data_IF_046286712725
#
_entry.id   IF_046286712725
#
_cell.length_a   1.000
_cell.length_b   1.000
_cell.length_c   1.000
_cell.angle_alpha   90.00
_cell.angle_beta   90.00
_cell.angle_gamma   90.00
#
_symmetry.space_group_name_H-M   'P 1'
#
loop_
_entity.id
_entity.type
_entity.pdbx_description
1 polymer ?
2 non-polymer ?
3 non-polymer ?
4 water ?
#
# COMPACT_ATOMS: atom_id res chain seq x y z
N UNK A 3 25.82 5.51 -16.77
CA UNK A 3 25.42 6.40 -15.65
C UNK A 3 25.00 5.54 -14.47
N UNK A 4 25.86 5.46 -13.46
CA UNK A 4 25.62 4.65 -12.25
C UNK A 4 24.40 5.12 -11.41
N UNK A 5 23.61 4.16 -10.94
CA UNK A 5 22.46 4.45 -10.08
C UNK A 5 22.32 3.32 -9.06
N UNK A 6 21.64 3.57 -7.96
CA UNK A 6 21.34 2.45 -7.06
C UNK A 6 20.38 1.47 -7.77
N UNK A 7 20.53 0.18 -7.53
CA UNK A 7 19.78 -0.86 -8.24
C UNK A 7 18.27 -0.67 -7.98
N UNK A 8 17.90 -0.55 -6.71
CA UNK A 8 16.51 -0.49 -6.25
C UNK A 8 16.37 0.41 -5.03
N UNK A 9 15.36 1.26 -5.05
CA UNK A 9 14.98 2.07 -3.94
C UNK A 9 13.53 1.76 -3.53
N UNK A 10 13.31 1.43 -2.27
CA UNK A 10 12.00 1.18 -1.72
C UNK A 10 11.44 2.49 -1.19
N UNK A 11 10.19 2.77 -1.57
CA UNK A 11 9.45 3.92 -1.09
C UNK A 11 8.22 3.46 -0.33
N UNK A 12 7.97 4.03 0.84
CA UNK A 12 6.78 3.70 1.59
C UNK A 12 5.90 4.92 1.56
N UNK A 13 4.77 4.80 0.88
CA UNK A 13 3.86 5.91 0.70
C UNK A 13 2.76 5.82 1.73
N UNK A 14 2.63 6.86 2.53
CA UNK A 14 1.65 6.94 3.57
C UNK A 14 0.41 7.73 3.16
N UNK A 15 -0.78 7.24 3.54
CA UNK A 15 -2.01 7.95 3.24
C UNK A 15 -3.04 7.78 4.32
N UNK A 16 -4.01 8.70 4.35
CA UNK A 16 -5.20 8.49 5.14
C UNK A 16 -6.44 8.90 4.33
N UNK A 17 -7.55 8.34 4.77
CA UNK A 17 -8.85 8.65 4.21
C UNK A 17 -9.88 8.61 5.31
N UNK A 18 -10.80 9.56 5.25
CA UNK A 18 -11.97 9.59 6.19
C UNK A 18 -12.77 8.30 6.14
N UNK A 19 -12.70 7.60 5.02
CA UNK A 19 -13.36 6.27 4.87
C UNK A 19 -12.95 5.33 6.03
N UNK A 20 -11.70 5.38 6.52
CA UNK A 20 -11.28 4.43 7.58
C UNK A 20 -11.91 4.73 8.95
N UNK A 21 -12.59 5.87 9.07
CA UNK A 21 -13.38 6.16 10.28
C UNK A 21 -14.67 5.34 10.40
N UNK A 22 -15.17 4.84 9.28
CA UNK A 22 -16.43 4.14 9.28
C UNK A 22 -16.24 2.79 10.00
N UNK A 23 -17.02 2.53 11.07
CA UNK A 23 -16.83 1.27 11.81
C UNK A 23 -16.93 0.02 10.91
N UNK A 24 -16.04 -0.94 11.15
CA UNK A 24 -15.97 -2.18 10.40
C UNK A 24 -15.28 -2.12 9.03
N UNK A 25 -14.91 -0.93 8.55
CA UNK A 25 -14.41 -0.79 7.15
C UNK A 25 -12.95 -1.19 7.04
N UNK A 26 -12.15 -0.94 8.09
CA UNK A 26 -10.69 -1.20 8.07
C UNK A 26 -10.27 -1.91 9.33
N UNK A 27 -9.33 -2.84 9.23
CA UNK A 27 -8.72 -3.39 10.43
C UNK A 27 -7.23 -2.93 10.61
N UNK A 28 -6.84 -1.86 9.91
CA UNK A 28 -5.44 -1.36 9.99
C UNK A 28 -5.25 -0.45 11.21
N UNK A 29 -5.42 -1.04 12.36
CA UNK A 29 -5.45 -0.30 13.63
C UNK A 29 -6.55 -0.83 14.54
N UNK A 30 -6.37 -0.63 15.85
CA UNK A 30 -7.20 -1.30 16.87
C UNK A 30 -8.63 -0.76 16.92
N UNK A 31 -8.80 0.47 16.48
CA UNK A 31 -10.10 1.09 16.42
C UNK A 31 -10.10 2.03 15.22
N UNK A 32 -11.28 2.48 14.79
CA UNK A 32 -11.29 3.49 13.74
C UNK A 32 -10.47 4.79 14.08
N UNK A 33 -10.49 5.26 15.31
CA UNK A 33 -9.71 6.42 15.71
C UNK A 33 -8.21 6.17 15.50
N UNK A 34 -7.73 4.99 15.91
CA UNK A 34 -6.32 4.65 15.83
C UNK A 34 -5.86 4.43 14.40
N UNK A 35 -6.78 4.28 13.45
CA UNK A 35 -6.35 4.19 12.05
C UNK A 35 -5.71 5.53 11.65
N UNK A 36 -6.04 6.60 12.35
CA UNK A 36 -5.37 7.86 12.08
C UNK A 36 -3.87 7.85 12.36
N UNK A 37 -3.41 6.95 13.21
CA UNK A 37 -2.03 6.91 13.70
C UNK A 37 -1.25 5.82 12.94
N UNK A 38 -1.96 4.80 12.46
CA UNK A 38 -1.32 3.65 11.86
C UNK A 38 -0.18 3.94 10.85
N UNK A 39 -0.44 4.77 9.85
CA UNK A 39 0.61 4.97 8.85
C UNK A 39 1.90 5.58 9.42
N UNK A 40 1.81 6.49 10.40
CA UNK A 40 3.04 7.05 10.98
C UNK A 40 3.76 6.11 11.87
N UNK A 41 3.03 5.30 12.62
CA UNK A 41 3.66 4.34 13.49
C UNK A 41 4.34 3.27 12.66
N UNK A 42 3.68 2.82 11.58
CA UNK A 42 4.31 1.86 10.67
C UNK A 42 5.67 2.36 10.17
N UNK A 43 5.69 3.60 9.68
CA UNK A 43 6.89 4.19 9.08
C UNK A 43 7.99 4.31 10.13
N UNK A 44 7.62 4.79 11.30
CA UNK A 44 8.59 5.06 12.36
C UNK A 44 9.24 3.78 12.86
N UNK A 45 8.40 2.75 13.03
CA UNK A 45 8.86 1.41 13.41
C UNK A 45 9.94 0.87 12.48
N UNK A 46 9.88 1.19 11.20
CA UNK A 46 10.93 0.73 10.32
C UNK A 46 12.34 1.16 10.73
N UNK A 47 12.46 2.31 11.41
CA UNK A 47 13.77 2.86 11.72
C UNK A 47 14.17 2.78 13.18
N UNK A 48 13.19 2.51 14.06
CA UNK A 48 13.41 2.49 15.51
C UNK A 48 12.85 1.22 16.11
N UNK A 49 13.34 0.85 17.30
CA UNK A 49 12.92 -0.38 17.96
C UNK A 49 11.43 -0.37 18.22
N UNK A 50 10.87 0.80 18.50
CA UNK A 50 9.43 1.00 18.65
C UNK A 50 9.08 2.29 17.89
N UNK A 51 7.82 2.43 17.44
CA UNK A 51 7.38 3.69 16.82
C UNK A 51 7.54 4.84 17.87
N UNK A 52 7.36 6.08 17.44
CA UNK A 52 7.58 7.27 18.28
C UNK A 52 6.33 8.03 18.58
N UNK A 53 5.43 8.15 17.61
CA UNK A 53 4.17 8.86 17.82
C UNK A 53 3.38 8.14 18.95
N UNK A 54 3.40 6.83 18.92
CA UNK A 54 2.89 6.00 20.03
C UNK A 54 3.95 4.94 20.06
N UNK A 55 4.10 4.25 21.18
CA UNK A 55 5.19 3.34 21.34
C UNK A 55 4.77 1.91 21.10
N UNK A 56 3.55 1.65 20.63
CA UNK A 56 3.22 0.26 20.26
C UNK A 56 2.84 0.16 18.77
N UNK A 57 3.21 -0.96 18.18
CA UNK A 57 3.02 -1.11 16.76
C UNK A 57 1.53 -1.24 16.50
N UNK A 58 1.09 -0.79 15.33
CA UNK A 58 -0.32 -0.97 15.04
C UNK A 58 -0.71 -2.45 15.01
N UNK A 59 -1.96 -2.72 15.40
CA UNK A 59 -2.54 -4.09 15.45
C UNK A 59 -3.98 -4.03 14.95
N UNK A 60 -4.53 -5.16 14.50
CA UNK A 60 -5.95 -5.24 14.21
C UNK A 60 -6.73 -5.29 15.55
N UNK A 61 -8.07 -5.04 15.52
CA UNK A 61 -8.83 -5.26 16.77
C UNK A 61 -8.60 -6.64 17.39
N UNK A 62 -8.33 -7.62 16.53
CA UNK A 62 -8.03 -9.00 16.93
C UNK A 62 -6.61 -9.19 17.50
N UNK A 63 -5.77 -8.17 17.38
CA UNK A 63 -4.36 -8.23 17.83
C UNK A 63 -3.35 -8.81 16.83
N UNK A 64 -3.66 -8.76 15.55
CA UNK A 64 -2.68 -9.21 14.55
C UNK A 64 -1.77 -8.04 14.24
N UNK A 65 -0.43 -8.25 14.28
CA UNK A 65 0.53 -7.15 14.09
C UNK A 65 0.53 -6.58 12.68
N UNK A 66 0.77 -5.29 12.59
CA UNK A 66 1.04 -4.69 11.31
C UNK A 66 2.04 -5.50 10.49
N UNK A 67 1.79 -5.61 9.19
CA UNK A 67 2.82 -6.20 8.30
C UNK A 67 4.09 -5.34 8.11
N UNK A 68 4.14 -4.15 8.72
CA UNK A 68 5.38 -3.39 8.77
C UNK A 68 6.49 -4.26 9.35
N UNK A 69 6.12 -5.22 10.16
CA UNK A 69 7.15 -6.11 10.77
C UNK A 69 7.90 -6.91 9.73
N UNK A 70 7.21 -7.25 8.65
CA UNK A 70 7.80 -8.00 7.54
C UNK A 70 8.76 -7.10 6.78
N UNK A 71 8.31 -5.89 6.49
CA UNK A 71 9.12 -4.91 5.80
C UNK A 71 10.43 -4.63 6.58
N UNK A 72 10.29 -4.41 7.90
CA UNK A 72 11.42 -4.15 8.78
C UNK A 72 12.43 -5.31 8.76
N UNK A 73 11.92 -6.52 8.89
CA UNK A 73 12.73 -7.73 8.78
C UNK A 73 13.51 -7.83 7.49
N UNK A 74 12.81 -7.68 6.37
CA UNK A 74 13.45 -7.78 5.06
C UNK A 74 14.53 -6.71 4.91
N UNK A 75 14.24 -5.48 5.37
CA UNK A 75 15.25 -4.39 5.31
C UNK A 75 16.44 -4.71 6.22
N UNK A 76 16.18 -5.28 7.39
CA UNK A 76 17.27 -5.58 8.32
C UNK A 76 18.19 -6.65 7.77
N UNK A 77 17.67 -7.63 7.03
CA UNK A 77 18.54 -8.63 6.38
C UNK A 77 19.33 -8.09 5.15
N UNK A 78 18.63 -7.36 4.26
CA UNK A 78 19.18 -7.00 2.94
C UNK A 78 19.71 -5.58 2.85
N UNK A 79 19.33 -4.69 3.77
CA UNK A 79 19.87 -3.31 3.78
C UNK A 79 19.36 -2.40 2.63
N UNK A 80 18.26 -2.76 1.95
CA UNK A 80 17.82 -1.98 0.81
C UNK A 80 17.51 -0.54 1.27
N UNK A 81 17.71 0.43 0.40
CA UNK A 81 17.42 1.80 0.81
C UNK A 81 15.93 2.06 0.81
N UNK A 82 15.52 2.92 1.72
CA UNK A 82 14.17 3.29 1.91
C UNK A 82 14.09 4.83 2.05
N UNK A 83 13.06 5.37 1.45
CA UNK A 83 12.57 6.72 1.75
C UNK A 83 11.10 6.59 2.00
N UNK A 84 10.66 7.17 3.10
CA UNK A 84 9.26 7.36 3.41
C UNK A 84 8.67 8.57 2.71
N UNK A 85 7.48 8.41 2.15
CA UNK A 85 6.86 9.49 1.43
C UNK A 85 5.48 9.76 2.04
N UNK A 86 5.21 10.99 2.50
CA UNK A 86 3.93 11.31 3.09
C UNK A 86 3.02 11.76 1.93
N UNK A 87 2.19 10.86 1.42
CA UNK A 87 1.28 11.25 0.32
C UNK A 87 0.21 12.23 0.75
N UNK A 88 -0.39 11.91 1.88
CA UNK A 88 -1.34 12.79 2.54
C UNK A 88 -1.89 12.03 3.70
N UNK A 89 -1.62 12.49 4.90
CA UNK A 89 -1.98 11.84 6.15
C UNK A 89 -2.39 12.88 7.20
N UNK A 90 -3.07 12.42 8.24
CA UNK A 90 -3.42 13.33 9.38
C UNK A 90 -2.15 13.90 10.01
N UNK A 91 -1.14 13.05 10.21
CA UNK A 91 0.11 13.44 10.92
C UNK A 91 1.38 13.16 10.08
N UNK A 92 2.39 13.99 10.30
CA UNK A 92 3.70 13.72 9.73
C UNK A 92 4.32 12.60 10.56
N UNK A 93 4.98 11.63 9.91
CA UNK A 93 5.71 10.70 10.80
C UNK A 93 6.96 11.35 11.40
N UNK A 94 7.36 10.89 12.57
CA UNK A 94 8.50 11.50 13.27
C UNK A 94 9.82 10.88 12.83
N UNK A 95 10.09 11.02 11.55
CA UNK A 95 11.29 10.56 10.92
C UNK A 95 11.49 11.48 9.71
N UNK A 96 12.71 11.52 9.15
CA UNK A 96 12.81 12.20 7.86
C UNK A 96 11.95 11.50 6.86
N UNK A 97 11.27 12.30 6.03
CA UNK A 97 10.37 11.79 5.04
C UNK A 97 10.14 12.81 3.98
N UNK A 98 9.74 12.36 2.78
CA UNK A 98 9.39 13.27 1.71
C UNK A 98 7.94 13.74 1.90
N UNK A 99 7.75 15.04 1.88
CA UNK A 99 6.42 15.63 2.02
C UNK A 99 5.84 15.85 0.65
N UNK A 100 4.66 15.27 0.41
CA UNK A 100 3.86 15.54 -0.78
C UNK A 100 2.69 16.42 -0.38
N UNK A 101 1.91 16.01 0.62
CA UNK A 101 0.81 16.84 1.12
C UNK A 101 0.42 16.46 2.55
N UNK A 102 -0.40 17.30 3.15
CA UNK A 102 -1.00 17.00 4.45
C UNK A 102 -2.52 16.75 4.28
N UNK A 103 -2.94 16.38 3.06
CA UNK A 103 -4.36 16.20 2.69
C UNK A 103 -4.80 14.86 3.20
N UNK A 104 -6.04 14.73 3.67
CA UNK A 104 -6.64 13.45 3.98
C UNK A 104 -7.79 13.29 2.94
N UNK A 105 -7.93 12.09 2.38
CA UNK A 105 -9.04 11.85 1.44
C UNK A 105 -10.37 11.97 2.15
N UNK A 106 -11.38 12.46 1.44
CA UNK A 106 -12.65 12.71 2.03
C UNK A 106 -13.52 11.46 1.95
N UNK A 107 -14.59 11.49 2.74
CA UNK A 107 -15.60 10.45 2.66
C UNK A 107 -16.36 10.63 1.33
N UNK A 108 -16.06 9.76 0.37
CA UNK A 108 -16.64 9.84 -0.99
C UNK A 108 -18.15 9.59 -1.08
N UNK A 109 -18.79 9.18 0.02
CA UNK A 109 -20.26 9.11 0.03
C UNK A 109 -20.83 10.52 0.07
N UNK A 110 -20.13 11.47 0.69
CA UNK A 110 -20.66 12.82 0.95
C UNK A 110 -20.17 13.83 -0.11
N UNK A 111 -18.92 13.68 -0.54
CA UNK A 111 -18.31 14.67 -1.43
C UNK A 111 -17.15 14.03 -2.19
N UNK A 112 -16.68 14.67 -3.28
CA UNK A 112 -15.45 14.14 -3.89
C UNK A 112 -14.31 13.84 -2.92
N UNK A 113 -13.65 12.71 -3.14
CA UNK A 113 -12.57 12.26 -2.25
C UNK A 113 -11.41 13.17 -2.19
N UNK A 114 -11.00 13.70 -3.34
CA UNK A 114 -9.70 14.25 -3.48
C UNK A 114 -9.70 15.47 -4.41
N UNK A 115 -10.24 16.58 -3.92
CA UNK A 115 -10.12 17.83 -4.69
C UNK A 115 -8.71 18.44 -4.73
N UNK A 116 -7.74 17.84 -4.06
CA UNK A 116 -6.35 18.26 -4.25
C UNK A 116 -5.60 17.32 -5.22
N UNK A 117 -6.32 16.51 -5.98
CA UNK A 117 -5.74 15.45 -6.78
C UNK A 117 -4.65 15.94 -7.73
N UNK A 118 -4.87 17.07 -8.41
CA UNK A 118 -3.88 17.56 -9.42
C UNK A 118 -2.57 17.92 -8.80
N UNK A 119 -2.60 18.67 -7.68
CA UNK A 119 -1.35 19.07 -7.05
C UNK A 119 -0.61 17.89 -6.44
N UNK A 120 -1.34 16.92 -5.90
CA UNK A 120 -0.71 15.73 -5.37
C UNK A 120 0.00 14.96 -6.47
N UNK A 121 -0.69 14.75 -7.59
CA UNK A 121 -0.07 14.03 -8.70
C UNK A 121 1.14 14.81 -9.20
N UNK A 122 1.01 16.13 -9.29
CA UNK A 122 2.08 16.98 -9.87
C UNK A 122 3.35 16.88 -9.01
N UNK A 123 3.18 16.96 -7.67
CA UNK A 123 4.35 16.91 -6.74
C UNK A 123 4.95 15.51 -6.71
N UNK A 124 4.11 14.49 -6.74
CA UNK A 124 4.63 13.12 -6.82
C UNK A 124 5.34 12.83 -8.13
N UNK A 125 4.79 13.35 -9.23
CA UNK A 125 5.42 13.24 -10.56
C UNK A 125 6.83 13.80 -10.53
N UNK A 126 6.97 15.00 -9.96
CA UNK A 126 8.24 15.68 -9.84
C UNK A 126 9.24 14.89 -9.00
N UNK A 127 8.76 14.30 -7.89
CA UNK A 127 9.58 13.38 -7.11
C UNK A 127 10.07 12.19 -7.95
N UNK A 128 9.17 11.57 -8.69
CA UNK A 128 9.52 10.45 -9.60
C UNK A 128 10.61 10.78 -10.57
N UNK A 129 10.45 11.95 -11.16
CA UNK A 129 11.43 12.48 -12.11
C UNK A 129 12.81 12.67 -11.48
N UNK A 130 12.92 13.15 -10.24
CA UNK A 130 14.26 13.24 -9.64
C UNK A 130 14.76 11.87 -9.23
N UNK A 131 13.88 11.02 -8.71
CA UNK A 131 14.33 9.63 -8.39
C UNK A 131 14.85 8.81 -9.58
N UNK A 132 14.34 9.08 -10.77
CA UNK A 132 14.84 8.44 -11.99
C UNK A 132 16.32 8.73 -12.25
N UNK A 133 16.82 9.82 -11.68
CA UNK A 133 18.24 10.12 -11.75
C UNK A 133 19.09 9.38 -10.74
N UNK A 134 18.47 8.76 -9.76
CA UNK A 134 19.18 8.15 -8.67
C UNK A 134 19.13 6.65 -8.63
N UNK A 135 18.05 6.07 -9.13
CA UNK A 135 17.71 4.64 -8.99
C UNK A 135 17.20 4.05 -10.30
N UNK A 136 17.54 2.80 -10.57
CA UNK A 136 17.13 2.14 -11.81
C UNK A 136 15.70 1.63 -11.64
N UNK A 137 15.29 1.39 -10.38
CA UNK A 137 14.04 0.73 -10.06
C UNK A 137 13.51 1.30 -8.71
N UNK A 138 12.21 1.54 -8.65
CA UNK A 138 11.58 1.82 -7.35
C UNK A 138 10.56 0.74 -7.03
N UNK A 139 10.49 0.41 -5.74
CA UNK A 139 9.56 -0.56 -5.20
C UNK A 139 8.69 0.24 -4.25
N UNK A 140 7.42 0.42 -4.59
CA UNK A 140 6.55 1.38 -3.91
C UNK A 140 5.53 0.65 -3.07
N UNK A 141 5.74 0.68 -1.76
CA UNK A 141 4.80 0.16 -0.79
C UNK A 141 3.91 1.24 -0.21
N UNK A 142 2.94 0.82 0.60
CA UNK A 142 2.00 1.80 1.13
C UNK A 142 1.42 1.40 2.43
N UNK A 143 1.07 2.42 3.20
CA UNK A 143 0.24 2.20 4.39
C UNK A 143 -0.85 3.26 4.45
N UNK A 144 -2.10 2.82 4.21
CA UNK A 144 -3.27 3.69 4.09
C UNK A 144 -4.50 2.96 4.57
N UNK A 145 -4.85 3.12 5.86
CA UNK A 145 -6.12 2.53 6.31
C UNK A 145 -7.29 3.04 5.52
N UNK A 146 -8.17 2.09 5.12
CA UNK A 146 -9.28 2.41 4.25
C UNK A 146 -8.97 2.33 2.76
N UNK A 147 -7.68 2.12 2.43
CA UNK A 147 -7.18 2.11 1.05
C UNK A 147 -7.76 1.02 0.15
N UNK A 148 -8.16 -0.11 0.71
CA UNK A 148 -8.76 -1.15 -0.13
C UNK A 148 -10.18 -0.76 -0.60
N UNK A 149 -10.88 0.04 0.20
CA UNK A 149 -12.23 0.51 -0.20
C UNK A 149 -12.17 1.60 -1.29
N UNK A 150 -11.23 2.54 -1.15
CA UNK A 150 -11.00 3.54 -2.18
C UNK A 150 -10.49 2.88 -3.46
N UNK A 151 -9.58 1.92 -3.31
CA UNK A 151 -9.08 1.16 -4.44
C UNK A 151 -10.19 0.38 -5.15
N UNK A 152 -11.06 -0.27 -4.39
CA UNK A 152 -12.18 -1.04 -4.98
C UNK A 152 -13.20 -0.12 -5.68
N UNK A 153 -13.46 1.05 -5.08
CA UNK A 153 -14.34 2.01 -5.70
C UNK A 153 -13.75 2.37 -7.08
N UNK A 154 -12.47 2.68 -7.11
CA UNK A 154 -11.84 3.02 -8.38
C UNK A 154 -11.87 1.87 -9.39
N UNK A 155 -11.56 0.66 -8.93
CA UNK A 155 -11.61 -0.51 -9.82
C UNK A 155 -13.02 -0.70 -10.42
N UNK A 156 -14.04 -0.67 -9.57
CA UNK A 156 -15.39 -0.77 -10.03
C UNK A 156 -15.72 0.31 -10.98
N UNK A 157 -15.33 1.55 -10.66
CA UNK A 157 -15.60 2.65 -11.56
C UNK A 157 -14.94 2.49 -12.93
N UNK A 158 -13.75 1.93 -12.96
CA UNK A 158 -13.04 1.66 -14.24
C UNK A 158 -13.49 0.39 -15.00
N UNK A 159 -14.44 -0.36 -14.43
CA UNK A 159 -15.00 -1.56 -15.04
C UNK A 159 -14.35 -2.89 -14.69
N UNK A 160 -13.56 -2.95 -13.63
CA UNK A 160 -12.95 -4.24 -13.21
C UNK A 160 -13.82 -4.85 -12.10
N UNK A 161 -14.42 -6.02 -12.32
CA UNK A 161 -15.31 -6.62 -11.29
C UNK A 161 -14.49 -7.42 -10.27
N UNK A 171 -19.02 -10.14 4.75
CA UNK A 171 -19.50 -9.24 5.81
C UNK A 171 -18.66 -7.97 5.90
N UNK A 172 -17.32 -8.10 5.87
CA UNK A 172 -16.54 -6.88 5.62
C UNK A 172 -16.89 -6.37 4.20
N UNK A 173 -17.04 -7.33 3.28
CA UNK A 173 -17.33 -7.06 1.88
C UNK A 173 -18.68 -6.37 1.68
N UNK A 174 -19.72 -6.76 2.42
CA UNK A 174 -21.04 -6.14 2.22
C UNK A 174 -21.07 -4.65 2.64
N UNK A 175 -20.39 -4.31 3.75
CA UNK A 175 -20.29 -2.90 4.13
C UNK A 175 -19.58 -2.11 3.03
N UNK A 176 -18.50 -2.66 2.49
CA UNK A 176 -17.74 -2.00 1.44
C UNK A 176 -18.57 -1.71 0.20
N UNK A 177 -19.32 -2.70 -0.25
CA UNK A 177 -20.19 -2.53 -1.43
C UNK A 177 -21.22 -1.45 -1.18
N UNK A 178 -21.76 -1.44 0.02
CA UNK A 178 -22.75 -0.46 0.41
C UNK A 178 -22.19 0.95 0.33
N UNK A 179 -21.00 1.13 0.91
CA UNK A 179 -20.34 2.40 0.98
C UNK A 179 -19.99 2.82 -0.43
N UNK A 180 -19.41 1.92 -1.23
CA UNK A 180 -19.06 2.24 -2.64
C UNK A 180 -20.33 2.60 -3.43
N UNK A 181 -21.39 1.85 -3.22
CA UNK A 181 -22.64 2.11 -3.95
C UNK A 181 -23.24 3.49 -3.62
N UNK A 182 -23.10 3.93 -2.38
CA UNK A 182 -23.51 5.28 -1.99
C UNK A 182 -22.65 6.34 -2.74
N UNK A 183 -21.35 6.12 -2.83
CA UNK A 183 -20.53 7.08 -3.57
C UNK A 183 -20.91 7.10 -5.05
N UNK A 184 -21.19 5.94 -5.61
CA UNK A 184 -21.57 5.84 -7.02
C UNK A 184 -22.91 6.57 -7.26
N UNK A 185 -23.81 6.49 -6.31
CA UNK A 185 -25.12 7.13 -6.44
C UNK A 185 -24.91 8.67 -6.40
N UNK A 186 -24.11 9.15 -5.46
CA UNK A 186 -23.73 10.58 -5.44
C UNK A 186 -23.24 11.08 -6.82
N UNK A 187 -22.28 10.37 -7.40
CA UNK A 187 -21.62 10.77 -8.64
C UNK A 187 -22.51 10.48 -9.85
N UNK A 188 -23.42 9.53 -9.73
CA UNK A 188 -24.37 9.18 -10.77
C UNK A 188 -23.83 8.19 -11.78
N UNK A 189 -23.00 7.24 -11.36
CA UNK A 189 -22.44 6.25 -12.29
C UNK A 189 -22.79 4.83 -11.85
N UNK A 190 -22.70 3.88 -12.79
CA UNK A 190 -22.69 2.46 -12.46
C UNK A 190 -21.26 1.92 -12.64
N UNK A 191 -21.03 0.66 -12.23
CA UNK A 191 -19.75 -0.01 -12.52
C UNK A 191 -19.41 0.23 -13.96
N UNK A 192 -18.16 0.55 -14.22
CA UNK A 192 -17.66 0.81 -15.56
C UNK A 192 -17.92 2.22 -16.04
N UNK A 193 -18.67 3.01 -15.28
CA UNK A 193 -19.06 4.34 -15.72
C UNK A 193 -17.92 5.33 -16.00
N UNK A 194 -16.72 5.12 -15.41
CA UNK A 194 -15.59 6.04 -15.65
C UNK A 194 -14.41 5.33 -16.33
N UNK A 195 -14.68 4.29 -17.12
CA UNK A 195 -13.57 3.46 -17.63
C UNK A 195 -12.57 4.24 -18.47
N UNK A 196 -13.00 5.34 -19.09
CA UNK A 196 -12.08 6.20 -19.84
C UNK A 196 -11.96 7.59 -19.20
N UNK A 197 -12.27 7.69 -17.90
CA UNK A 197 -12.17 8.95 -17.19
C UNK A 197 -11.40 8.69 -15.90
N UNK A 198 -10.14 8.23 -16.02
CA UNK A 198 -9.38 7.78 -14.82
C UNK A 198 -9.17 8.87 -13.76
N UNK A 199 -8.95 10.11 -14.20
CA UNK A 199 -8.64 11.19 -13.27
C UNK A 199 -9.88 11.53 -12.49
N UNK A 200 -11.03 11.43 -13.15
CA UNK A 200 -12.28 11.70 -12.45
C UNK A 200 -12.53 10.59 -11.41
N UNK A 201 -12.22 9.33 -11.74
CA UNK A 201 -12.44 8.22 -10.79
C UNK A 201 -11.60 8.46 -9.55
N UNK A 202 -10.38 8.93 -9.79
CA UNK A 202 -9.45 9.16 -8.69
C UNK A 202 -9.88 10.33 -7.85
N UNK A 203 -10.35 11.41 -8.48
CA UNK A 203 -10.77 12.58 -7.76
C UNK A 203 -11.99 12.24 -6.90
N UNK A 204 -12.92 11.46 -7.48
CA UNK A 204 -14.16 11.15 -6.80
C UNK A 204 -13.98 10.15 -5.69
N UNK A 205 -13.16 9.12 -5.89
CA UNK A 205 -13.15 7.93 -4.99
C UNK A 205 -11.80 7.55 -4.40
N UNK A 206 -10.76 8.32 -4.73
CA UNK A 206 -9.38 8.02 -4.35
C UNK A 206 -8.93 8.47 -2.95
N UNK A 207 -7.62 8.48 -2.79
CA UNK A 207 -7.03 8.93 -1.59
C UNK A 207 -5.62 9.42 -1.94
N UNK A 208 -4.96 10.09 -0.99
CA UNK A 208 -3.69 10.72 -1.39
C UNK A 208 -2.60 9.73 -1.70
N UNK A 209 -2.71 8.52 -1.16
CA UNK A 209 -1.66 7.50 -1.45
C UNK A 209 -1.82 7.04 -2.88
N UNK A 210 -3.06 6.77 -3.30
CA UNK A 210 -3.25 6.31 -4.70
C UNK A 210 -2.78 7.40 -5.65
N UNK A 211 -3.10 8.67 -5.39
CA UNK A 211 -2.66 9.75 -6.24
C UNK A 211 -1.16 9.87 -6.21
N UNK A 212 -0.54 9.65 -5.05
CA UNK A 212 0.96 9.75 -4.97
C UNK A 212 1.67 8.62 -5.71
N UNK A 213 1.22 7.38 -5.51
CA UNK A 213 1.80 6.28 -6.22
C UNK A 213 1.62 6.50 -7.74
N UNK A 214 0.45 7.01 -8.16
CA UNK A 214 0.22 7.23 -9.57
C UNK A 214 1.20 8.27 -10.12
N UNK A 215 1.36 9.38 -9.42
CA UNK A 215 2.29 10.42 -9.89
C UNK A 215 3.74 9.90 -9.92
N UNK A 216 4.15 9.18 -8.87
CA UNK A 216 5.48 8.55 -8.87
C UNK A 216 5.70 7.66 -10.11
N UNK A 217 4.70 6.84 -10.39
CA UNK A 217 4.71 5.94 -11.52
C UNK A 217 4.83 6.62 -12.89
N UNK A 218 4.12 7.75 -13.02
CA UNK A 218 4.13 8.58 -14.23
C UNK A 218 5.42 9.36 -14.37
N UNK A 219 6.02 9.75 -13.25
CA UNK A 219 7.22 10.57 -13.27
C UNK A 219 8.51 9.78 -13.35
N UNK A 220 8.58 8.65 -12.68
CA UNK A 220 9.76 7.77 -12.69
C UNK A 220 9.69 6.95 -13.99
N UNK A 221 10.74 6.95 -14.79
CA UNK A 221 10.76 6.29 -16.09
C UNK A 221 11.29 4.87 -16.11
N UNK A 222 11.94 4.42 -15.03
CA UNK A 222 12.49 3.05 -15.01
C UNK A 222 11.46 2.01 -14.58
N UNK A 223 11.95 0.85 -14.13
CA UNK A 223 11.11 -0.23 -13.63
C UNK A 223 10.45 0.17 -12.28
N UNK A 224 9.16 -0.10 -12.17
CA UNK A 224 8.39 0.21 -10.98
C UNK A 224 7.69 -1.05 -10.51
N UNK A 225 7.94 -1.43 -9.26
CA UNK A 225 7.31 -2.54 -8.59
C UNK A 225 6.29 -1.97 -7.60
N UNK A 226 5.04 -2.19 -7.92
CA UNK A 226 3.97 -1.73 -7.11
C UNK A 226 3.71 -2.79 -6.04
N UNK A 227 4.08 -2.44 -4.81
CA UNK A 227 4.16 -3.39 -3.76
C UNK A 227 2.91 -3.26 -2.91
N UNK A 228 1.88 -4.05 -3.24
CA UNK A 228 0.68 -4.17 -2.41
C UNK A 228 -0.38 -4.94 -3.22
N UNK A 229 -1.65 -4.80 -2.85
CA UNK A 229 -2.69 -5.72 -3.38
C UNK A 229 -3.65 -4.91 -4.20
N UNK A 230 -4.87 -4.84 -3.70
CA UNK A 230 -5.97 -4.21 -4.39
C UNK A 230 -5.63 -2.76 -4.68
N UNK A 231 -4.93 -2.13 -3.73
CA UNK A 231 -4.46 -0.74 -3.87
C UNK A 231 -3.63 -0.59 -5.14
N UNK A 232 -2.77 -1.59 -5.36
CA UNK A 232 -1.88 -1.54 -6.52
C UNK A 232 -2.52 -1.98 -7.86
N UNK A 233 -3.55 -2.82 -7.78
CA UNK A 233 -4.39 -3.05 -8.92
C UNK A 233 -5.06 -1.76 -9.38
N UNK A 234 -5.58 -0.97 -8.44
CA UNK A 234 -6.23 0.31 -8.80
C UNK A 234 -5.25 1.25 -9.46
N UNK A 235 -4.05 1.33 -8.92
CA UNK A 235 -3.01 2.15 -9.54
C UNK A 235 -2.70 1.66 -10.98
N UNK A 236 -2.48 0.35 -11.14
CA UNK A 236 -2.25 -0.30 -12.45
C UNK A 236 -3.37 0.00 -13.45
N UNK A 237 -4.60 -0.10 -12.99
CA UNK A 237 -5.76 0.15 -13.87
C UNK A 237 -5.82 1.62 -14.30
N UNK A 238 -5.46 2.52 -13.40
CA UNK A 238 -5.44 3.96 -13.75
C UNK A 238 -4.36 4.25 -14.80
N UNK A 239 -3.21 3.62 -14.61
CA UNK A 239 -2.08 3.76 -15.53
C UNK A 239 -2.48 3.32 -16.94
N UNK A 240 -3.12 2.16 -17.02
CA UNK A 240 -3.56 1.59 -18.30
C UNK A 240 -4.56 2.52 -18.94
N UNK A 241 -5.50 3.00 -18.14
CA UNK A 241 -6.54 3.81 -18.71
C UNK A 241 -5.89 5.11 -19.18
N UNK A 242 -4.80 5.54 -18.56
CA UNK A 242 -4.10 6.73 -19.01
C UNK A 242 -3.16 6.44 -20.22
N UNK A 243 -3.17 5.22 -20.74
CA UNK A 243 -2.30 4.83 -21.85
C UNK A 243 -0.84 4.56 -21.50
N UNK A 244 -0.52 4.35 -20.23
CA UNK A 244 0.87 4.08 -19.87
C UNK A 244 1.24 2.67 -20.32
N UNK A 245 2.37 2.55 -20.98
CA UNK A 245 2.90 1.23 -21.40
C UNK A 245 3.24 0.51 -20.06
N UNK A 246 2.59 -0.64 -19.84
CA UNK A 246 2.74 -1.38 -18.59
C UNK A 246 3.91 -2.40 -18.55
N UNK A 247 4.74 -2.45 -19.58
CA UNK A 247 5.81 -3.46 -19.58
C UNK A 247 6.87 -3.23 -18.44
N UNK A 248 7.10 -1.97 -18.06
CA UNK A 248 8.02 -1.64 -16.97
C UNK A 248 7.39 -1.67 -15.55
N UNK A 249 6.13 -2.04 -15.43
CA UNK A 249 5.47 -2.19 -14.13
C UNK A 249 5.32 -3.63 -13.77
N UNK A 250 5.42 -3.91 -12.47
CA UNK A 250 5.06 -5.19 -11.88
C UNK A 250 4.29 -4.93 -10.61
N UNK A 251 3.50 -5.90 -10.16
CA UNK A 251 2.89 -5.81 -8.82
C UNK A 251 3.55 -6.89 -7.96
N UNK A 252 3.83 -6.57 -6.69
CA UNK A 252 4.42 -7.53 -5.79
C UNK A 252 3.54 -7.66 -4.57
N UNK A 253 3.07 -8.87 -4.33
CA UNK A 253 2.22 -9.13 -3.19
C UNK A 253 2.67 -10.40 -2.48
N UNK A 254 1.80 -10.98 -1.68
CA UNK A 254 2.17 -12.14 -0.87
C UNK A 254 1.36 -13.40 -1.26
N UNK A 255 1.86 -14.57 -0.85
CA UNK A 255 1.08 -15.86 -0.90
C UNK A 255 -0.34 -15.67 -0.45
N UNK A 256 -0.49 -14.92 0.64
CA UNK A 256 -1.71 -14.94 1.38
C UNK A 256 -2.74 -14.31 0.53
N UNK A 257 -2.32 -13.29 -0.20
CA UNK A 257 -3.21 -12.54 -1.09
C UNK A 257 -3.64 -13.43 -2.27
N UNK A 258 -2.68 -14.15 -2.86
CA UNK A 258 -2.99 -14.88 -4.08
C UNK A 258 -3.73 -16.15 -3.77
N UNK A 259 -3.48 -16.74 -2.61
CA UNK A 259 -4.19 -17.94 -2.14
C UNK A 259 -5.65 -17.72 -1.69
N UNK A 260 -5.97 -16.56 -1.16
CA UNK A 260 -7.34 -16.18 -0.79
C UNK A 260 -8.42 -16.51 -1.87
N UNK A 261 -9.27 -17.53 -1.63
CA UNK A 261 -10.31 -17.78 -2.66
C UNK A 261 -11.38 -16.66 -2.78
N UNK A 262 -11.48 -15.78 -1.79
CA UNK A 262 -12.36 -14.61 -1.85
C UNK A 262 -11.85 -13.53 -2.78
N UNK A 263 -10.57 -13.59 -3.17
CA UNK A 263 -9.99 -12.50 -3.97
C UNK A 263 -9.71 -12.97 -5.39
N UNK A 264 -9.55 -11.99 -6.28
CA UNK A 264 -9.44 -12.17 -7.73
C UNK A 264 -8.16 -11.52 -8.23
N UNK A 265 -7.12 -11.58 -7.39
CA UNK A 265 -5.92 -10.80 -7.58
C UNK A 265 -5.27 -11.13 -8.94
N UNK A 266 -4.96 -12.39 -9.12
CA UNK A 266 -4.37 -12.81 -10.38
C UNK A 266 -5.24 -12.54 -11.60
N UNK A 267 -6.53 -12.79 -11.50
CA UNK A 267 -7.47 -12.56 -12.60
C UNK A 267 -7.52 -11.08 -13.03
N UNK A 268 -7.61 -10.19 -12.04
CA UNK A 268 -7.60 -8.74 -12.27
C UNK A 268 -6.25 -8.26 -12.77
N UNK A 269 -5.19 -8.76 -12.15
CA UNK A 269 -3.84 -8.43 -12.62
C UNK A 269 -3.70 -8.85 -14.07
N UNK A 270 -4.22 -10.03 -14.45
CA UNK A 270 -4.11 -10.49 -15.83
C UNK A 270 -5.04 -9.68 -16.77
N UNK A 271 -6.18 -9.21 -16.27
CA UNK A 271 -7.12 -8.35 -17.04
C UNK A 271 -6.50 -6.98 -17.32
N UNK A 272 -5.87 -6.38 -16.32
CA UNK A 272 -5.10 -5.16 -16.57
C UNK A 272 -3.95 -5.41 -17.49
N UNK A 273 -3.24 -6.51 -17.22
CA UNK A 273 -2.07 -6.83 -18.00
C UNK A 273 -0.77 -6.47 -17.31
N UNK A 274 -0.68 -6.73 -16.02
CA UNK A 274 0.54 -6.44 -15.27
C UNK A 274 1.08 -7.72 -14.66
N UNK A 275 2.38 -7.96 -14.68
CA UNK A 275 2.82 -9.24 -14.09
C UNK A 275 2.98 -9.16 -12.59
N UNK A 276 2.89 -10.31 -11.95
CA UNK A 276 2.78 -10.42 -10.51
C UNK A 276 3.92 -11.18 -9.86
N UNK A 277 4.52 -10.59 -8.82
CA UNK A 277 5.49 -11.26 -8.00
C UNK A 277 4.79 -11.67 -6.67
N UNK A 278 5.15 -12.84 -6.18
CA UNK A 278 4.43 -13.44 -5.05
C UNK A 278 5.44 -13.99 -4.04
N UNK A 279 5.53 -13.31 -2.89
CA UNK A 279 6.42 -13.60 -1.79
C UNK A 279 5.82 -14.77 -1.00
N UNK A 280 6.63 -15.80 -0.88
CA UNK A 280 6.19 -17.08 -0.30
C UNK A 280 6.49 -17.16 1.19
N UNK A 281 5.91 -16.24 1.95
CA UNK A 281 6.15 -16.26 3.38
C UNK A 281 5.25 -17.30 4.04
N UNK A 282 5.76 -17.93 5.07
CA UNK A 282 5.01 -18.92 5.87
C UNK A 282 5.33 -18.77 7.34
N UNK A 283 4.34 -18.40 8.12
CA UNK A 283 4.56 -18.16 9.55
C UNK A 283 3.99 -19.33 10.38
N UNK A 284 3.81 -20.49 9.78
CA UNK A 284 3.20 -21.66 10.49
C UNK A 284 3.97 -22.12 11.73
N UNK A 285 5.29 -22.03 11.66
CA UNK A 285 6.18 -22.45 12.71
C UNK A 285 6.41 -21.37 13.78
N UNK A 286 5.67 -20.27 13.70
CA UNK A 286 5.86 -19.18 14.66
C UNK A 286 5.34 -19.58 16.07
N UNK A 287 6.08 -19.17 17.10
CA UNK A 287 5.68 -19.30 18.51
C UNK A 287 4.48 -18.41 18.86
N UNK A 288 4.15 -17.43 18.02
CA UNK A 288 3.15 -16.43 18.37
C UNK A 288 1.88 -16.52 17.53
N UNK A 289 0.75 -16.66 18.21
CA UNK A 289 -0.52 -16.73 17.52
C UNK A 289 -0.82 -15.52 16.59
N UNK A 290 -0.33 -14.33 16.94
CA UNK A 290 -0.54 -13.15 16.08
C UNK A 290 0.11 -13.28 14.70
N UNK A 291 1.30 -13.88 14.68
CA UNK A 291 2.01 -14.27 13.44
C UNK A 291 1.46 -15.58 12.81
N UNK A 292 1.35 -16.66 13.61
CA UNK A 292 0.74 -17.90 13.17
C UNK A 292 -0.60 -17.58 12.45
N UNK A 293 -1.39 -16.64 12.96
CA UNK A 293 -2.71 -16.29 12.37
C UNK A 293 -2.68 -15.70 10.95
N UNK A 294 -1.52 -15.25 10.46
CA UNK A 294 -1.40 -14.85 9.03
C UNK A 294 -1.76 -15.99 8.07
N UNK A 295 -1.59 -17.23 8.52
CA UNK A 295 -1.96 -18.37 7.69
C UNK A 295 -3.49 -18.54 7.57
N UNK A 296 -4.26 -17.83 8.38
CA UNK A 296 -5.70 -18.01 8.44
C UNK A 296 -6.50 -16.84 7.86
N UNK A 297 -5.94 -16.15 6.85
CA UNK A 297 -6.66 -15.06 6.19
C UNK A 297 -6.50 -13.67 6.78
N UNK A 298 -5.84 -13.55 7.93
CA UNK A 298 -5.72 -12.24 8.61
C UNK A 298 -4.52 -11.37 8.16
N UNK A 299 -4.79 -10.07 7.94
CA UNK A 299 -3.80 -9.07 7.47
C UNK A 299 -3.42 -9.30 6.02
N UNK A 300 -2.64 -10.35 5.73
CA UNK A 300 -2.26 -10.73 4.37
C UNK A 300 -1.26 -9.83 3.62
N UNK A 301 -1.31 -8.52 3.83
CA UNK A 301 -0.57 -7.59 3.01
C UNK A 301 -0.55 -6.16 3.61
N UNK A 302 0.43 -5.36 3.18
CA UNK A 302 0.57 -3.96 3.61
C UNK A 302 2.02 -3.56 3.84
N UNK A 303 2.25 -2.25 3.80
CA UNK A 303 3.57 -1.63 4.08
C UNK A 303 4.64 -2.15 3.10
N UNK A 304 4.18 -2.51 1.90
CA UNK A 304 5.06 -3.09 0.90
C UNK A 304 5.73 -4.38 1.32
N UNK A 305 5.10 -5.12 2.24
CA UNK A 305 5.73 -6.33 2.77
C UNK A 305 6.14 -7.35 1.69
N UNK A 306 5.27 -7.57 0.72
CA UNK A 306 5.57 -8.51 -0.39
C UNK A 306 6.75 -8.01 -1.20
N UNK A 307 6.72 -6.72 -1.53
CA UNK A 307 7.78 -6.07 -2.27
C UNK A 307 9.14 -6.10 -1.55
N UNK A 308 9.11 -5.82 -0.26
CA UNK A 308 10.33 -5.85 0.59
C UNK A 308 10.93 -7.22 0.62
N UNK A 309 10.06 -8.23 0.76
CA UNK A 309 10.52 -9.61 0.73
C UNK A 309 11.14 -9.95 -0.60
N UNK A 310 10.51 -9.50 -1.69
CA UNK A 310 11.06 -9.73 -3.02
C UNK A 310 12.47 -9.15 -3.11
N UNK A 311 12.67 -7.94 -2.59
CA UNK A 311 14.03 -7.34 -2.59
C UNK A 311 15.03 -8.18 -1.76
N UNK A 312 14.60 -8.65 -0.58
CA UNK A 312 15.46 -9.46 0.28
C UNK A 312 15.84 -10.76 -0.44
N UNK A 313 14.89 -11.36 -1.18
CA UNK A 313 15.18 -12.57 -1.98
C UNK A 313 16.15 -12.27 -3.13
N UNK A 314 15.97 -11.15 -3.83
CA UNK A 314 16.90 -10.77 -4.87
C UNK A 314 18.32 -10.57 -4.30
N UNK A 315 18.40 -10.13 -3.05
CA UNK A 315 19.67 -9.93 -2.36
C UNK A 315 20.25 -11.21 -1.83
N UNK A 316 19.56 -12.34 -2.06
CA UNK A 316 20.09 -13.64 -1.73
C UNK A 316 19.45 -14.35 -0.56
N UNK A 317 18.53 -13.71 0.14
CA UNK A 317 17.90 -14.35 1.29
C UNK A 317 16.73 -15.18 0.84
N UNK A 318 16.26 -16.10 1.69
CA UNK A 318 15.11 -16.91 1.35
C UNK A 318 13.87 -16.35 2.04
N UNK A 319 12.68 -16.74 1.57
CA UNK A 319 11.47 -16.35 2.27
C UNK A 319 11.46 -16.92 3.67
N UNK A 320 12.07 -18.09 3.86
CA UNK A 320 12.19 -18.63 5.18
C UNK A 320 13.04 -17.71 6.08
N UNK A 321 14.13 -17.14 5.55
CA UNK A 321 15.05 -16.24 6.33
C UNK A 321 14.31 -14.99 6.79
N UNK A 322 13.43 -14.49 5.94
CA UNK A 322 12.65 -13.30 6.28
C UNK A 322 11.68 -13.67 7.41
N UNK A 323 11.01 -14.82 7.26
CA UNK A 323 10.07 -15.31 8.28
C UNK A 323 10.74 -15.50 9.64
N UNK A 324 12.00 -15.92 9.61
CA UNK A 324 12.80 -16.08 10.81
C UNK A 324 13.11 -14.74 11.45
N UNK A 325 13.43 -13.74 10.62
CA UNK A 325 13.65 -12.40 11.14
C UNK A 325 12.37 -11.83 11.73
N UNK A 326 11.23 -12.12 11.12
CA UNK A 326 9.96 -11.58 11.62
C UNK A 326 9.69 -12.14 13.01
N UNK A 327 9.87 -13.45 13.16
CA UNK A 327 9.57 -14.12 14.41
C UNK A 327 10.48 -13.52 15.52
N UNK A 328 11.74 -13.25 15.20
CA UNK A 328 12.69 -12.58 16.08
C UNK A 328 12.39 -11.10 16.45
N UNK A 329 11.82 -10.36 15.50
CA UNK A 329 11.45 -9.01 15.79
C UNK A 329 10.22 -9.06 16.71
N UNK A 330 9.35 -10.05 16.51
CA UNK A 330 8.13 -10.09 17.29
C UNK A 330 8.48 -10.36 18.75
N UNK A 331 9.49 -11.19 19.00
CA UNK A 331 9.88 -11.52 20.39
C UNK A 331 10.60 -10.32 21.05
N UNK A 332 11.08 -9.36 20.27
CA UNK A 332 11.60 -8.12 20.85
C UNK A 332 10.48 -7.19 21.35
N UNK A 333 9.26 -7.34 20.81
CA UNK A 333 8.14 -6.43 21.12
C UNK A 333 7.64 -6.48 22.57
N UNK A 334 7.66 -5.33 23.23
CA UNK A 334 7.16 -5.17 24.61
C UNK A 334 5.86 -4.31 24.62
N UNK A 335 5.01 -4.55 25.62
CA UNK A 335 3.80 -3.74 25.85
C UNK A 335 2.60 -3.88 24.90
N UNK A 336 2.57 -4.96 24.12
CA UNK A 336 1.38 -5.37 23.34
C UNK A 336 0.25 -5.74 24.31
N UNK A 337 -1.00 -5.43 23.94
CA UNK A 337 -2.17 -5.64 24.80
C UNK A 337 -2.30 -7.08 25.33
X LIG B 1 -7.72 -1.53 4.68
X LIG B 1 -8.60 -0.86 3.73
X LIG B 1 -7.40 -0.53 5.77
X LIG B 1 -8.39 -2.64 5.34
X LIG B 1 -6.58 -1.92 3.88
X LIG C 1 0.87 18.92 9.26
X LIG C 1 1.48 19.54 10.46
X LIG C 1 0.25 17.62 9.63
X LIG C 1 -0.21 19.80 8.72
X LIG C 1 1.92 18.86 8.19
X LIG D 1 -2.27 -3.20 10.55
X LIG D 1 -2.63 -3.62 9.42
X LIG D 1 -1.54 -2.19 10.65
X LIG D 1 -2.68 -3.91 11.83
X LIG E 1 -22.54 10.29 3.85
X LIG E 1 -23.17 9.23 4.15
X LIG E 1 -22.87 10.98 2.85
X LIG E 1 -21.38 10.72 4.73
#
# INVERSE_FOLDING_TARGET
>A
GHMKKVKSLFLLVLGNTEISTIPGISVAGATPELTKITPVADAEYLFYEKPLTIDTIPVTPEGHPTPAIITKAARELSNFPILVVRGGTYLAPLIPHVHISNVVGRDFRREPALPEVEVIIERAKLLGKELEKIANEIVIGESTPGGTTTAQAILWALGYEAKTSSASPENPQELKEKVIKEGFKRVGIEKGGLKDKPLEALKEFGDPMIATVLGLSLGFGGDVVLAGGTQMLAVSALLKSLGEDLSRFMIATTRWVVEDPSATFIETAREIGIISYVAELDFSKSKFKGLRDYERGYVKEGVGAGGATWLAVKAGYSPEDVSKKVEELYERLMGLR
>B hetero
1 SO4 S O1 O2 O3 O4
>C hetero
1 SO4 S O1 O2 O3 O4
>D hetero
1 ACY C O OXT CH3
>E hetero
1 ACY C O OXT CH3
#
